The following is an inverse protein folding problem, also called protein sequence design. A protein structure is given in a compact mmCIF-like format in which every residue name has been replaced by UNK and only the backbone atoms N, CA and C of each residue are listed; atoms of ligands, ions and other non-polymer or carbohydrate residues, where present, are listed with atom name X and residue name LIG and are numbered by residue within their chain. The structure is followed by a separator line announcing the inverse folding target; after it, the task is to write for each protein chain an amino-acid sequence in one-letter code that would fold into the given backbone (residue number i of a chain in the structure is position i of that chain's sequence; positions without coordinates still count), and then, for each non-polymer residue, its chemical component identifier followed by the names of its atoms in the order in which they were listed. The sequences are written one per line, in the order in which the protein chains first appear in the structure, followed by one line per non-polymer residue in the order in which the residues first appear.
data_IF_454979655801
#
_entry.id   IF_454979655801
#
_cell.length_a   1.000
_cell.length_b   1.000
_cell.length_c   1.000
_cell.angle_alpha   90.00
_cell.angle_beta   90.00
_cell.angle_gamma   90.00
#
_symmetry.space_group_name_H-M   'P 1'
#
loop_
_entity.id
_entity.type
_entity.pdbx_description
1 polymer ?
2 polymer ?
3 non-polymer ?
4 non-polymer ?
5 water ?
#
# COMPACT_ATOMS: atom_id res chain seq x y z
N UNK A 112 -13.35 4.72 -19.84
CA UNK A 112 -13.83 4.10 -18.55
C UNK A 112 -13.70 2.57 -18.48
N UNK A 113 -13.23 2.08 -17.33
CA UNK A 113 -13.11 0.66 -17.08
C UNK A 113 -14.48 0.08 -16.88
N UNK A 114 -14.67 -1.10 -17.45
CA UNK A 114 -15.90 -1.87 -17.27
C UNK A 114 -16.14 -2.42 -15.83
N UNK A 115 -15.10 -2.47 -15.02
CA UNK A 115 -15.12 -2.98 -13.66
C UNK A 115 -14.81 -1.91 -12.61
N UNK A 116 -15.07 -0.65 -12.93
CA UNK A 116 -14.73 0.50 -12.07
C UNK A 116 -15.62 0.55 -10.77
N UNK A 117 -16.75 -0.20 -10.79
CA UNK A 117 -17.46 -0.51 -9.57
C UNK A 117 -18.07 -1.91 -9.58
N UNK A 118 -18.29 -2.41 -8.37
CA UNK A 118 -19.01 -3.63 -8.11
C UNK A 118 -20.16 -3.29 -7.12
N UNK A 119 -21.36 -3.81 -7.37
CA UNK A 119 -22.49 -3.67 -6.45
C UNK A 119 -22.64 -4.91 -5.63
N UNK A 120 -22.53 -4.79 -4.31
CA UNK A 120 -22.64 -5.98 -3.46
C UNK A 120 -23.98 -5.97 -2.73
N UNK A 121 -24.58 -7.16 -2.62
CA UNK A 121 -25.83 -7.32 -1.88
C UNK A 121 -25.80 -8.50 -0.93
N UNK A 122 -26.55 -8.39 0.15
CA UNK A 122 -26.73 -9.50 1.12
C UNK A 122 -27.83 -10.47 0.62
N UNK A 123 -27.54 -11.75 0.59
CA UNK A 123 -28.59 -12.68 0.13
C UNK A 123 -28.83 -13.79 1.14
N UNK A 124 -28.41 -13.62 2.40
CA UNK A 124 -28.36 -14.79 3.31
C UNK A 124 -27.64 -14.48 4.60
N UNK A 125 -27.70 -15.38 5.58
CA UNK A 125 -26.85 -15.25 6.75
C UNK A 125 -25.42 -15.45 6.24
N UNK A 126 -24.61 -14.41 6.39
CA UNK A 126 -23.22 -14.45 5.92
C UNK A 126 -23.08 -14.81 4.43
N UNK A 127 -24.08 -14.45 3.63
CA UNK A 127 -24.04 -14.74 2.20
C UNK A 127 -24.22 -13.44 1.41
N UNK A 128 -23.46 -13.29 0.33
CA UNK A 128 -23.40 -12.06 -0.46
C UNK A 128 -23.32 -12.40 -1.91
N UNK A 129 -23.75 -11.47 -2.76
CA UNK A 129 -23.58 -11.59 -4.18
C UNK A 129 -23.12 -10.23 -4.71
N UNK A 130 -22.27 -10.26 -5.73
CA UNK A 130 -21.78 -8.99 -6.33
C UNK A 130 -22.07 -9.01 -7.80
N UNK A 131 -22.35 -7.85 -8.36
CA UNK A 131 -22.29 -7.69 -9.82
C UNK A 131 -21.46 -6.50 -10.28
N UNK A 132 -20.54 -6.80 -11.17
CA UNK A 132 -19.68 -5.77 -11.71
C UNK A 132 -20.50 -4.84 -12.60
N UNK A 133 -20.14 -3.57 -12.61
CA UNK A 133 -20.86 -2.60 -13.42
C UNK A 133 -21.24 -3.13 -14.83
N UNK A 134 -20.26 -3.67 -15.58
CA UNK A 134 -20.52 -4.12 -16.99
C UNK A 134 -21.49 -5.32 -17.12
N UNK A 135 -21.75 -6.05 -16.02
CA UNK A 135 -22.65 -7.23 -16.02
C UNK A 135 -24.08 -6.89 -15.56
N UNK A 136 -24.31 -5.68 -15.08
CA UNK A 136 -25.67 -5.32 -14.66
C UNK A 136 -26.70 -5.41 -15.80
N UNK A 137 -27.79 -6.17 -15.57
CA UNK A 137 -28.84 -6.35 -16.60
C UNK A 137 -29.84 -5.20 -16.64
N UNK A 138 -29.67 -4.19 -15.79
CA UNK A 138 -30.63 -3.11 -15.74
C UNK A 138 -29.89 -1.92 -15.15
N UNK A 139 -30.57 -0.78 -15.20
CA UNK A 139 -30.05 0.44 -14.73
C UNK A 139 -30.53 0.61 -13.28
N UNK A 140 -29.62 0.42 -12.28
CA UNK A 140 -30.16 0.37 -10.89
C UNK A 140 -30.74 1.73 -10.51
N UNK A 141 -31.79 1.74 -9.70
CA UNK A 141 -32.39 2.99 -9.21
C UNK A 141 -31.53 3.53 -8.09
N UNK A 142 -31.89 4.70 -7.58
CA UNK A 142 -31.05 5.41 -6.61
C UNK A 142 -31.14 4.62 -5.33
N UNK A 143 -32.32 4.00 -5.10
CA UNK A 143 -32.56 3.14 -3.94
C UNK A 143 -31.65 1.88 -3.94
N UNK A 144 -31.63 1.19 -5.07
CA UNK A 144 -30.75 0.07 -5.24
C UNK A 144 -29.24 0.45 -5.01
N UNK A 145 -28.80 1.50 -5.68
CA UNK A 145 -27.45 2.10 -5.44
C UNK A 145 -27.21 2.38 -3.96
N UNK A 146 -28.14 3.06 -3.28
CA UNK A 146 -28.00 3.39 -1.85
C UNK A 146 -28.18 2.27 -0.85
N UNK A 147 -28.69 1.13 -1.27
CA UNK A 147 -28.93 -0.05 -0.42
C UNK A 147 -27.83 -1.07 -0.55
N UNK A 148 -27.11 -1.02 -1.70
CA UNK A 148 -25.93 -1.88 -1.94
C UNK A 148 -24.73 -1.39 -1.16
N UNK A 149 -23.81 -2.32 -0.87
CA UNK A 149 -22.40 -1.96 -0.69
C UNK A 149 -21.70 -1.66 -2.07
N UNK A 150 -21.41 -0.39 -2.35
CA UNK A 150 -20.76 -0.01 -3.61
C UNK A 150 -19.21 -0.05 -3.51
N UNK A 151 -18.56 -0.83 -4.36
CA UNK A 151 -17.10 -0.95 -4.27
C UNK A 151 -16.50 -0.21 -5.48
N UNK A 152 -15.62 0.80 -5.24
CA UNK A 152 -14.98 1.60 -6.32
C UNK A 152 -13.52 1.12 -6.56
N UNK A 153 -13.17 0.83 -7.80
CA UNK A 153 -11.82 0.35 -8.15
C UNK A 153 -10.87 1.57 -8.09
N UNK A 154 -9.71 1.46 -7.43
CA UNK A 154 -8.73 2.54 -7.43
C UNK A 154 -7.72 2.30 -8.55
N UNK A 155 -6.59 3.03 -8.56
CA UNK A 155 -5.64 2.92 -9.65
C UNK A 155 -4.88 1.61 -9.79
N UNK A 156 -4.80 0.83 -8.73
CA UNK A 156 -4.16 -0.51 -8.73
C UNK A 156 -5.17 -1.68 -8.62
N UNK A 157 -6.49 -1.44 -8.64
CA UNK A 157 -7.40 -2.58 -8.57
C UNK A 157 -7.80 -3.02 -7.15
N UNK A 158 -7.47 -2.18 -6.15
CA UNK A 158 -8.11 -2.23 -4.81
C UNK A 158 -9.51 -1.70 -4.96
N UNK A 159 -10.43 -2.20 -4.12
CA UNK A 159 -11.83 -1.78 -4.14
C UNK A 159 -12.21 -1.18 -2.78
N UNK A 160 -12.72 0.04 -2.83
CA UNK A 160 -13.08 0.83 -1.64
C UNK A 160 -14.56 0.96 -1.54
N UNK A 161 -15.10 0.74 -0.32
CA UNK A 161 -16.51 1.01 -0.04
C UNK A 161 -16.61 2.48 0.22
N UNK A 162 -17.85 3.04 0.25
CA UNK A 162 -18.09 4.47 0.06
C UNK A 162 -17.43 5.45 1.05
N UNK A 163 -17.56 5.23 2.41
CA UNK A 163 -17.01 6.21 3.39
C UNK A 163 -15.49 6.31 3.24
N UNK A 164 -14.84 5.20 2.85
CA UNK A 164 -13.41 5.17 2.56
C UNK A 164 -13.03 5.69 1.19
N UNK A 165 -13.76 5.34 0.14
CA UNK A 165 -13.52 5.94 -1.16
C UNK A 165 -13.59 7.45 -1.11
N UNK A 166 -14.58 7.99 -0.38
CA UNK A 166 -14.73 9.43 -0.22
C UNK A 166 -13.49 10.07 0.44
N UNK A 167 -13.10 9.56 1.62
CA UNK A 167 -11.94 10.14 2.34
C UNK A 167 -10.62 9.93 1.58
N UNK A 168 -10.56 8.93 0.72
CA UNK A 168 -9.37 8.70 -0.09
C UNK A 168 -9.15 9.79 -1.16
N UNK A 169 -10.18 10.58 -1.46
CA UNK A 169 -9.95 11.77 -2.29
C UNK A 169 -8.95 12.67 -1.55
N UNK A 170 -7.87 13.05 -2.21
CA UNK A 170 -6.86 13.82 -1.47
C UNK A 170 -7.00 15.32 -1.75
N UNK A 171 -6.62 16.16 -0.80
CA UNK A 171 -6.65 17.60 -1.09
C UNK A 171 -5.33 18.05 -1.73
N UNK A 172 -5.44 18.79 -2.84
CA UNK A 172 -4.35 19.52 -3.44
C UNK A 172 -3.54 20.28 -2.41
N UNK A 173 -2.23 20.02 -2.48
CA UNK A 173 -1.14 20.83 -1.90
C UNK A 173 -1.44 22.34 -1.69
N UNK A 174 -1.93 23.01 -2.73
CA UNK A 174 -2.10 24.45 -2.67
C UNK A 174 -3.27 24.80 -1.79
N UNK A 175 -4.37 24.08 -2.01
CA UNK A 175 -5.59 24.20 -1.24
C UNK A 175 -5.31 23.88 0.22
N UNK A 176 -4.65 22.77 0.51
CA UNK A 176 -4.30 22.49 1.89
C UNK A 176 -3.61 23.71 2.56
N UNK A 177 -2.50 24.20 1.98
CA UNK A 177 -1.69 25.34 2.50
C UNK A 177 -2.51 26.62 2.84
N UNK A 178 -3.30 27.02 1.87
CA UNK A 178 -4.30 28.11 1.90
C UNK A 178 -5.53 27.81 2.78
N UNK A 179 -5.41 27.65 4.10
CA UNK A 179 -6.49 26.91 4.84
C UNK A 179 -6.02 26.36 6.20
N UNK A 182 -5.30 29.74 7.19
CA UNK A 182 -5.52 28.67 8.16
C UNK A 182 -6.73 29.13 9.03
N UNK A 183 -7.42 28.20 9.76
CA UNK A 183 -8.86 28.41 10.03
C UNK A 183 -9.75 28.11 11.30
N UNK A 184 -9.82 26.88 11.92
CA UNK A 184 -9.71 25.45 11.61
C UNK A 184 -11.14 25.08 11.18
N UNK A 185 -11.70 23.95 11.66
CA UNK A 185 -13.15 23.57 11.49
C UNK A 185 -13.91 24.02 10.22
N UNK A 186 -13.66 25.26 9.80
CA UNK A 186 -13.96 25.66 8.42
C UNK A 186 -13.00 24.87 7.57
N UNK A 187 -11.96 24.35 8.23
CA UNK A 187 -10.97 23.52 7.64
C UNK A 187 -11.62 22.23 7.19
N UNK A 188 -12.30 21.55 8.13
CA UNK A 188 -13.10 20.37 7.88
C UNK A 188 -14.20 20.65 6.88
N UNK A 189 -14.94 21.74 7.10
CA UNK A 189 -16.00 22.16 6.16
C UNK A 189 -15.50 22.23 4.71
N UNK A 190 -14.35 22.84 4.48
CA UNK A 190 -13.88 23.13 3.10
C UNK A 190 -13.25 21.89 2.46
N UNK A 191 -12.54 21.11 3.27
CA UNK A 191 -12.08 19.79 2.85
C UNK A 191 -13.24 18.91 2.38
N UNK A 192 -14.31 18.85 3.17
CA UNK A 192 -15.53 18.10 2.82
C UNK A 192 -16.20 18.61 1.49
N UNK A 193 -16.29 19.93 1.36
CA UNK A 193 -16.91 20.54 0.20
C UNK A 193 -15.99 20.25 -0.97
N UNK A 194 -14.69 20.36 -0.78
CA UNK A 194 -13.78 19.97 -1.88
C UNK A 194 -13.97 18.50 -2.35
N UNK A 195 -13.93 17.55 -1.40
CA UNK A 195 -14.13 16.11 -1.76
C UNK A 195 -15.55 15.83 -2.31
N UNK A 196 -16.57 16.51 -1.75
CA UNK A 196 -17.99 16.39 -2.22
C UNK A 196 -18.12 16.70 -3.72
N UNK A 197 -17.38 17.69 -4.23
CA UNK A 197 -17.48 17.98 -5.66
C UNK A 197 -16.78 16.97 -6.54
N UNK A 198 -15.63 16.48 -6.12
CA UNK A 198 -14.97 15.38 -6.82
C UNK A 198 -15.89 14.17 -6.81
N UNK A 199 -16.43 13.86 -5.64
CA UNK A 199 -17.25 12.67 -5.46
C UNK A 199 -18.49 12.72 -6.36
N UNK A 200 -19.25 13.82 -6.26
CA UNK A 200 -20.43 14.12 -7.12
C UNK A 200 -20.19 14.07 -8.61
N UNK A 201 -19.11 14.70 -9.02
CA UNK A 201 -18.73 14.65 -10.45
C UNK A 201 -18.33 13.23 -10.88
N UNK A 202 -17.59 12.52 -10.05
CA UNK A 202 -17.27 11.11 -10.35
C UNK A 202 -18.53 10.20 -10.45
N UNK A 203 -19.51 10.40 -9.59
CA UNK A 203 -20.72 9.57 -9.61
C UNK A 203 -21.53 9.80 -10.86
N UNK A 204 -21.62 11.08 -11.26
CA UNK A 204 -22.23 11.51 -12.56
C UNK A 204 -21.66 10.90 -13.80
N UNK A 205 -20.34 10.87 -13.90
CA UNK A 205 -19.63 10.17 -14.94
C UNK A 205 -19.78 8.65 -14.89
N UNK A 206 -19.74 8.05 -13.72
CA UNK A 206 -19.93 6.59 -13.61
C UNK A 206 -21.43 6.18 -13.82
N UNK A 207 -22.32 7.16 -13.78
CA UNK A 207 -23.74 6.87 -13.97
C UNK A 207 -24.48 6.39 -12.73
N UNK A 208 -23.87 6.62 -11.56
CA UNK A 208 -24.45 6.19 -10.27
C UNK A 208 -25.35 7.29 -9.71
N UNK A 209 -26.61 6.99 -9.43
CA UNK A 209 -27.51 8.02 -8.86
C UNK A 209 -27.72 7.99 -7.36
N UNK A 210 -27.39 6.87 -6.70
CA UNK A 210 -27.35 6.80 -5.25
C UNK A 210 -25.90 6.99 -4.79
N UNK A 211 -25.66 8.17 -4.21
CA UNK A 211 -24.36 8.73 -3.95
C UNK A 211 -24.11 8.97 -2.45
N UNK A 212 -24.89 8.30 -1.57
CA UNK A 212 -24.63 8.35 -0.12
C UNK A 212 -23.22 7.90 0.21
N UNK A 213 -22.62 8.52 1.22
CA UNK A 213 -21.24 8.28 1.65
C UNK A 213 -21.17 7.26 2.78
N UNK A 214 -22.16 7.31 3.69
CA UNK A 214 -22.31 6.34 4.81
C UNK A 214 -21.21 6.48 5.84
N UNK A 215 -20.81 7.71 6.07
CA UNK A 215 -19.80 8.03 7.06
C UNK A 215 -20.37 8.11 8.50
N UNK A 216 -21.71 8.13 8.63
CA UNK A 216 -22.41 8.27 9.95
C UNK A 216 -22.05 7.14 10.89
N UNK A 217 -21.62 7.51 12.10
CA UNK A 217 -21.22 6.54 13.13
C UNK A 217 -22.46 6.02 13.89
N UNK A 218 -22.32 4.85 14.48
CA UNK A 218 -23.31 4.25 15.31
C UNK A 218 -23.28 4.97 16.68
N UNK A 219 -24.35 5.70 16.98
CA UNK A 219 -24.29 6.60 18.11
C UNK A 219 -24.62 5.94 19.48
N UNK A 220 -25.15 4.71 19.43
CA UNK A 220 -25.20 3.81 20.58
C UNK A 220 -23.85 3.31 21.11
N UNK A 221 -22.79 3.45 20.30
CA UNK A 221 -21.47 2.96 20.67
C UNK A 221 -20.56 4.10 21.20
N UNK A 222 -20.04 3.90 22.40
CA UNK A 222 -19.14 4.86 23.02
C UNK A 222 -17.69 4.42 22.95
N UNK A 223 -16.81 5.37 22.66
CA UNK A 223 -15.40 5.10 22.50
C UNK A 223 -14.66 4.96 23.83
N UNK A 224 -13.53 4.24 23.82
CA UNK A 224 -12.59 4.30 24.95
C UNK A 224 -11.72 5.59 24.91
N UNK A 225 -10.95 5.82 25.97
CA UNK A 225 -10.26 7.12 26.21
C UNK A 225 -9.21 7.45 25.15
N UNK A 226 -8.74 6.43 24.44
CA UNK A 226 -7.81 6.55 23.32
C UNK A 226 -8.61 6.98 22.06
N UNK A 227 -9.89 7.32 22.26
CA UNK A 227 -10.87 7.58 21.17
C UNK A 227 -10.98 6.43 20.16
N UNK A 228 -10.90 5.19 20.65
CA UNK A 228 -11.10 4.03 19.78
C UNK A 228 -12.18 3.11 20.29
N UNK A 229 -12.55 2.15 19.45
CA UNK A 229 -13.49 1.13 19.85
C UNK A 229 -13.00 0.32 21.07
N UNK A 230 -13.86 0.08 22.05
CA UNK A 230 -13.62 -0.96 23.08
C UNK A 230 -13.43 -2.31 22.37
N UNK A 231 -12.64 -3.23 22.96
CA UNK A 231 -12.49 -4.55 22.36
C UNK A 231 -13.82 -5.27 22.18
N UNK A 232 -14.77 -5.08 23.10
CA UNK A 232 -16.05 -5.70 22.87
C UNK A 232 -16.86 -5.12 21.74
N UNK A 233 -16.46 -3.98 21.15
CA UNK A 233 -17.27 -3.38 20.09
C UNK A 233 -16.62 -3.48 18.73
N UNK A 234 -15.47 -4.13 18.66
CA UNK A 234 -14.70 -4.18 17.42
C UNK A 234 -14.73 -5.46 16.66
N UNK A 235 -15.75 -6.29 16.87
CA UNK A 235 -15.92 -7.58 16.12
C UNK A 235 -17.28 -7.73 15.48
N UNK A 236 -17.29 -8.38 14.33
CA UNK A 236 -18.53 -8.86 13.77
C UNK A 236 -18.47 -10.37 13.93
N UNK A 237 -19.59 -10.97 14.30
CA UNK A 237 -19.75 -12.41 14.42
C UNK A 237 -20.39 -12.97 13.16
N UNK A 238 -19.72 -13.92 12.55
CA UNK A 238 -20.38 -14.71 11.54
C UNK A 238 -21.06 -15.92 12.22
N UNK A 239 -22.07 -16.45 11.56
CA UNK A 239 -22.72 -17.66 12.07
C UNK A 239 -21.82 -18.89 12.11
N UNK A 240 -21.06 -19.11 11.04
CA UNK A 240 -20.29 -20.34 10.83
C UNK A 240 -18.78 -20.13 10.80
N UNK A 241 -18.29 -18.88 10.63
CA UNK A 241 -16.90 -18.67 10.26
C UNK A 241 -15.99 -18.03 11.27
N UNK A 242 -16.51 -17.80 12.47
CA UNK A 242 -15.74 -17.12 13.50
C UNK A 242 -16.03 -15.61 13.49
N UNK A 243 -15.32 -14.87 14.30
CA UNK A 243 -15.45 -13.39 14.36
C UNK A 243 -14.52 -12.68 13.40
N UNK A 244 -14.83 -11.44 13.05
CA UNK A 244 -13.87 -10.64 12.33
C UNK A 244 -13.72 -9.24 12.92
N UNK A 245 -12.47 -8.83 13.10
CA UNK A 245 -12.21 -7.49 13.64
C UNK A 245 -12.50 -6.35 12.62
N UNK A 246 -13.08 -5.24 13.09
CA UNK A 246 -13.28 -4.06 12.21
C UNK A 246 -12.67 -2.85 12.88
N UNK A 247 -12.52 -1.78 12.10
CA UNK A 247 -11.91 -0.52 12.45
C UNK A 247 -12.89 0.53 13.06
N UNK A 248 -14.15 0.49 12.65
CA UNK A 248 -15.07 1.57 12.91
C UNK A 248 -16.48 1.03 12.82
N UNK A 249 -17.34 1.56 13.72
CA UNK A 249 -18.79 1.26 13.77
C UNK A 249 -19.63 2.28 13.08
N UNK A 250 -20.25 1.84 12.00
CA UNK A 250 -20.99 2.72 11.12
C UNK A 250 -22.46 2.50 11.42
N UNK A 251 -23.26 3.57 11.34
CA UNK A 251 -24.70 3.46 11.43
C UNK A 251 -25.30 2.52 10.35
N UNK A 252 -24.78 2.56 9.12
CA UNK A 252 -25.20 1.68 8.02
C UNK A 252 -24.06 0.72 7.70
N UNK A 253 -24.02 -0.37 8.44
CA UNK A 253 -22.90 -1.26 8.42
C UNK A 253 -22.69 -1.95 7.08
N UNK A 254 -23.72 -2.45 6.44
CA UNK A 254 -23.55 -3.17 5.20
C UNK A 254 -23.04 -2.22 4.10
N UNK A 255 -23.71 -1.07 3.92
CA UNK A 255 -23.39 -0.09 2.93
C UNK A 255 -22.05 0.55 3.10
N UNK A 256 -21.59 0.71 4.36
CA UNK A 256 -20.27 1.23 4.68
C UNK A 256 -19.15 0.25 4.37
N UNK A 257 -19.46 -1.01 4.08
CA UNK A 257 -18.41 -2.01 3.72
C UNK A 257 -17.97 -2.83 4.93
N UNK A 258 -18.59 -2.57 6.08
CA UNK A 258 -18.17 -3.22 7.31
C UNK A 258 -18.80 -4.58 7.57
N UNK A 259 -19.21 -5.30 6.51
CA UNK A 259 -19.84 -6.60 6.62
C UNK A 259 -19.52 -7.56 5.50
N UNK A 260 -18.39 -7.45 4.82
CA UNK A 260 -18.13 -8.22 3.62
C UNK A 260 -17.31 -9.41 3.99
N UNK A 261 -17.23 -10.39 3.08
CA UNK A 261 -16.35 -11.56 3.32
C UNK A 261 -14.87 -11.22 3.12
N UNK A 262 -14.04 -12.17 3.47
CA UNK A 262 -12.62 -12.06 3.52
C UNK A 262 -12.08 -11.86 2.08
N UNK A 263 -12.65 -12.60 1.11
CA UNK A 263 -12.03 -12.87 -0.18
C UNK A 263 -13.04 -12.49 -1.22
N UNK A 264 -12.61 -11.71 -2.19
CA UNK A 264 -13.39 -11.44 -3.42
C UNK A 264 -12.59 -11.92 -4.66
N UNK A 265 -13.18 -12.80 -5.47
CA UNK A 265 -12.55 -13.28 -6.69
C UNK A 265 -13.30 -12.60 -7.83
N UNK A 266 -12.59 -12.02 -8.78
CA UNK A 266 -13.27 -11.42 -9.90
C UNK A 266 -12.70 -12.09 -11.16
N UNK A 267 -13.52 -12.93 -11.83
CA UNK A 267 -13.01 -13.74 -12.96
C UNK A 267 -12.77 -12.85 -14.18
N UNK A 268 -12.08 -13.39 -15.23
CA UNK A 268 -11.90 -12.64 -16.48
C UNK A 268 -13.20 -12.16 -17.15
N UNK A 269 -14.32 -12.85 -16.86
CA UNK A 269 -15.67 -12.37 -17.30
C UNK A 269 -16.32 -11.32 -16.36
N UNK A 270 -15.66 -11.00 -15.23
CA UNK A 270 -16.05 -9.92 -14.32
C UNK A 270 -17.16 -10.39 -13.39
N UNK A 271 -17.27 -11.69 -13.26
CA UNK A 271 -18.12 -12.38 -12.33
C UNK A 271 -17.40 -12.39 -10.97
N UNK A 272 -18.17 -12.22 -9.91
CA UNK A 272 -17.70 -12.06 -8.56
C UNK A 272 -18.01 -13.33 -7.79
N UNK A 273 -16.99 -13.90 -7.11
CA UNK A 273 -17.25 -14.94 -6.13
C UNK A 273 -16.68 -14.50 -4.80
N UNK A 274 -17.38 -14.82 -3.74
CA UNK A 274 -17.01 -14.38 -2.41
C UNK A 274 -16.75 -15.56 -1.58
N UNK A 275 -15.83 -15.42 -0.65
CA UNK A 275 -15.40 -16.51 0.19
C UNK A 275 -15.02 -16.03 1.61
N UNK A 276 -15.33 -16.88 2.60
CA UNK A 276 -14.82 -16.79 3.98
C UNK A 276 -13.81 -17.92 4.27
N UNK A 277 -12.69 -17.62 4.92
CA UNK A 277 -11.84 -18.60 5.55
C UNK A 277 -12.48 -19.06 6.88
N UNK A 278 -12.11 -20.25 7.34
CA UNK A 278 -12.35 -20.66 8.75
C UNK A 278 -11.23 -21.55 9.26
N UNK A 279 -10.97 -21.50 10.56
CA UNK A 279 -10.04 -22.42 11.25
C UNK A 279 -10.32 -23.84 10.81
N UNK A 280 -9.30 -24.46 10.21
CA UNK A 280 -9.34 -25.81 9.70
C UNK A 280 -10.13 -26.03 8.43
N UNK A 281 -10.11 -25.06 7.51
CA UNK A 281 -10.81 -25.23 6.23
C UNK A 281 -9.95 -25.95 5.22
N UNK A 282 -10.47 -26.16 4.00
CA UNK A 282 -9.70 -26.88 2.96
C UNK A 282 -8.28 -26.32 2.73
N UNK A 283 -8.02 -25.05 3.12
CA UNK A 283 -6.64 -24.52 3.02
C UNK A 283 -5.91 -24.35 4.36
N UNK A 284 -6.39 -24.94 5.44
CA UNK A 284 -5.64 -24.85 6.70
C UNK A 284 -4.13 -25.18 6.57
N UNK A 285 -3.30 -24.25 7.07
CA UNK A 285 -1.85 -24.30 6.98
C UNK A 285 -1.31 -24.44 5.54
N UNK A 286 -2.15 -24.12 4.54
CA UNK A 286 -1.75 -23.97 3.15
C UNK A 286 -1.52 -22.49 2.76
N UNK A 287 -0.62 -22.26 1.81
CA UNK A 287 -0.10 -20.91 1.54
C UNK A 287 -1.03 -20.19 0.59
N UNK A 288 -1.09 -18.86 0.69
CA UNK A 288 -1.90 -18.09 -0.21
C UNK A 288 -1.63 -18.47 -1.69
N UNK A 289 -0.35 -18.59 -2.05
CA UNK A 289 0.07 -18.94 -3.44
C UNK A 289 -0.54 -20.24 -4.00
N UNK A 290 -0.78 -21.19 -3.12
CA UNK A 290 -1.55 -22.39 -3.52
C UNK A 290 -3.03 -22.08 -3.81
N UNK A 291 -3.64 -21.26 -2.96
CA UNK A 291 -5.05 -20.91 -3.19
C UNK A 291 -5.12 -20.19 -4.53
N UNK A 292 -4.20 -19.26 -4.71
CA UNK A 292 -4.05 -18.46 -5.87
C UNK A 292 -3.95 -19.31 -7.17
N UNK A 293 -3.12 -20.35 -7.13
CA UNK A 293 -2.95 -21.24 -8.29
C UNK A 293 -4.17 -22.07 -8.64
N UNK A 294 -4.93 -22.47 -7.64
CA UNK A 294 -6.16 -23.20 -7.81
C UNK A 294 -7.29 -22.27 -8.29
N UNK A 295 -7.19 -21.00 -7.93
CA UNK A 295 -8.14 -20.03 -8.44
C UNK A 295 -7.86 -19.80 -9.91
N UNK A 296 -6.62 -19.68 -10.31
CA UNK A 296 -6.45 -19.31 -11.69
C UNK A 296 -6.59 -20.51 -12.65
N UNK A 297 -6.28 -21.70 -12.16
CA UNK A 297 -6.71 -22.93 -12.80
C UNK A 297 -8.21 -23.05 -13.04
N UNK A 298 -9.03 -22.86 -12.02
CA UNK A 298 -10.53 -22.84 -12.15
C UNK A 298 -11.12 -21.73 -13.08
N UNK A 299 -10.58 -20.50 -12.99
CA UNK A 299 -11.24 -19.34 -13.59
C UNK A 299 -10.55 -18.70 -14.75
N UNK A 300 -9.26 -18.94 -14.93
CA UNK A 300 -8.47 -18.21 -15.89
C UNK A 300 -7.33 -17.49 -15.18
N UNK A 301 -6.19 -17.40 -15.82
CA UNK A 301 -5.04 -16.80 -15.18
C UNK A 301 -5.12 -15.27 -15.05
N UNK A 302 -6.10 -14.63 -15.71
CA UNK A 302 -6.37 -13.19 -15.62
C UNK A 302 -7.31 -12.81 -14.46
N UNK A 303 -7.68 -13.79 -13.64
CA UNK A 303 -8.54 -13.62 -12.47
C UNK A 303 -7.90 -12.72 -11.40
N UNK A 304 -8.68 -11.84 -10.80
CA UNK A 304 -8.18 -10.99 -9.70
C UNK A 304 -8.63 -11.52 -8.35
N UNK A 305 -7.78 -11.44 -7.35
CA UNK A 305 -8.18 -11.82 -6.01
C UNK A 305 -7.96 -10.65 -5.11
N UNK A 306 -9.00 -10.26 -4.36
CA UNK A 306 -8.98 -9.25 -3.33
C UNK A 306 -9.14 -9.86 -1.96
N UNK A 307 -8.36 -9.30 -1.06
CA UNK A 307 -8.31 -9.73 0.33
C UNK A 307 -8.69 -8.50 1.18
N UNK A 308 -9.71 -8.68 1.99
CA UNK A 308 -10.27 -7.63 2.83
C UNK A 308 -9.40 -7.15 3.97
N UNK A 309 -9.39 -5.85 4.13
CA UNK A 309 -8.72 -5.21 5.21
C UNK A 309 -9.74 -5.05 6.38
N UNK A 310 -9.26 -4.91 7.61
CA UNK A 310 -10.22 -4.58 8.73
C UNK A 310 -11.05 -3.33 8.53
N UNK A 311 -10.62 -2.48 7.62
CA UNK A 311 -11.34 -1.27 7.32
C UNK A 311 -12.53 -1.48 6.36
N UNK A 312 -12.46 -2.56 5.63
CA UNK A 312 -13.46 -2.73 4.60
C UNK A 312 -12.89 -2.69 3.20
N UNK A 313 -11.69 -2.13 3.03
CA UNK A 313 -11.02 -2.17 1.74
C UNK A 313 -10.66 -3.58 1.29
N UNK A 314 -10.93 -3.89 0.03
CA UNK A 314 -10.53 -5.12 -0.61
C UNK A 314 -9.32 -4.87 -1.46
N UNK A 315 -8.15 -5.19 -0.90
CA UNK A 315 -6.90 -5.00 -1.56
C UNK A 315 -6.62 -6.14 -2.52
N UNK A 316 -6.24 -5.77 -3.74
CA UNK A 316 -5.75 -6.70 -4.70
C UNK A 316 -4.52 -7.37 -4.11
N UNK A 317 -4.49 -8.69 -4.29
CA UNK A 317 -3.41 -9.58 -3.82
C UNK A 317 -2.00 -9.19 -4.36
N UNK A 318 -1.90 -8.86 -5.65
CA UNK A 318 -0.62 -8.37 -6.23
C UNK A 318 -0.21 -6.99 -5.71
N UNK A 319 -1.16 -6.07 -5.54
CA UNK A 319 -0.83 -4.83 -4.82
C UNK A 319 -0.16 -5.10 -3.41
N UNK A 320 -0.77 -5.97 -2.64
CA UNK A 320 -0.24 -6.34 -1.31
C UNK A 320 1.19 -6.93 -1.40
N UNK A 321 1.44 -7.84 -2.33
CA UNK A 321 2.77 -8.40 -2.54
C UNK A 321 3.77 -7.38 -2.99
N UNK A 322 3.38 -6.48 -3.91
CA UNK A 322 4.31 -5.33 -4.27
C UNK A 322 4.62 -4.43 -3.06
N UNK A 323 3.71 -4.33 -2.09
CA UNK A 323 3.99 -3.56 -0.87
C UNK A 323 5.02 -4.29 0.03
N UNK A 324 4.81 -5.60 0.26
CA UNK A 324 5.74 -6.42 1.06
C UNK A 324 5.52 -7.83 0.59
N UNK A 325 6.55 -8.50 0.10
CA UNK A 325 6.43 -9.90 -0.27
C UNK A 325 5.95 -10.74 0.90
N UNK A 326 4.96 -11.61 0.66
CA UNK A 326 4.31 -12.42 1.69
C UNK A 326 3.15 -11.80 2.47
N UNK A 327 2.89 -10.52 2.25
CA UNK A 327 1.69 -9.78 2.83
C UNK A 327 0.34 -10.40 2.48
N UNK A 328 0.21 -10.85 1.23
CA UNK A 328 -1.02 -11.45 0.76
C UNK A 328 -1.28 -12.71 1.60
N UNK A 329 -0.20 -13.46 1.80
CA UNK A 329 -0.23 -14.73 2.58
C UNK A 329 -0.49 -14.46 4.05
N UNK A 330 0.15 -13.45 4.60
CA UNK A 330 -0.13 -13.02 6.00
C UNK A 330 -1.58 -12.66 6.19
N UNK A 331 -2.14 -11.86 5.30
CA UNK A 331 -3.55 -11.51 5.39
C UNK A 331 -4.43 -12.75 5.22
N UNK A 332 -4.13 -13.58 4.21
CA UNK A 332 -4.89 -14.82 4.00
C UNK A 332 -4.93 -15.81 5.26
N UNK A 333 -3.78 -16.06 5.84
CA UNK A 333 -3.64 -16.89 7.04
C UNK A 333 -4.46 -16.35 8.19
N UNK A 334 -4.45 -15.03 8.36
CA UNK A 334 -5.01 -14.36 9.53
C UNK A 334 -6.51 -14.52 9.59
N UNK A 335 -7.17 -14.54 8.41
CA UNK A 335 -8.60 -14.80 8.32
C UNK A 335 -9.02 -16.13 9.02
N UNK A 336 -8.16 -17.15 8.89
CA UNK A 336 -8.31 -18.50 9.50
C UNK A 336 -7.70 -18.61 10.95
N UNK A 337 -7.13 -17.54 11.49
CA UNK A 337 -6.51 -17.59 12.82
C UNK A 337 -5.10 -18.17 12.84
N UNK A 338 -4.47 -18.19 11.66
CA UNK A 338 -3.14 -18.75 11.47
C UNK A 338 -2.08 -17.65 11.50
N UNK A 339 -0.83 -18.09 11.62
CA UNK A 339 0.32 -17.24 11.93
C UNK A 339 1.51 -18.01 11.35
N UNK A 340 2.30 -17.36 10.51
CA UNK A 340 3.51 -18.01 9.93
C UNK A 340 4.57 -16.95 9.73
N UNK A 341 5.81 -17.42 9.54
CA UNK A 341 7.00 -16.53 9.54
C UNK A 341 7.19 -15.71 8.26
N UNK A 345 14.72 -9.67 1.34
CA UNK A 345 13.78 -8.70 1.89
C UNK A 345 14.03 -7.18 1.95
N UNK A 346 15.24 -6.65 1.84
CA UNK A 346 15.31 -5.29 1.33
C UNK A 346 14.76 -5.21 -0.13
N UNK A 347 14.15 -4.08 -0.54
CA UNK A 347 13.89 -3.99 -2.03
C UNK A 347 15.17 -4.16 -2.91
N UNK A 348 15.02 -4.80 -4.08
CA UNK A 348 16.09 -5.08 -5.03
C UNK A 348 16.80 -3.84 -5.60
N UNK A 349 16.00 -2.79 -5.83
CA UNK A 349 16.47 -1.53 -6.32
C UNK A 349 15.54 -0.47 -5.73
N UNK A 350 16.05 0.75 -5.55
CA UNK A 350 15.35 1.83 -4.92
C UNK A 350 15.66 3.13 -5.75
N UNK A 351 14.74 4.12 -5.74
CA UNK A 351 15.02 5.42 -6.35
C UNK A 351 14.76 6.52 -5.31
N UNK A 352 15.69 7.48 -5.22
CA UNK A 352 15.54 8.61 -4.38
C UNK A 352 14.62 9.69 -5.01
N UNK A 353 13.49 9.92 -4.37
CA UNK A 353 12.42 10.78 -4.83
C UNK A 353 12.39 12.02 -3.97
N UNK A 354 13.22 12.00 -2.92
CA UNK A 354 13.46 13.12 -2.05
C UNK A 354 14.66 13.84 -2.59
N UNK A 355 15.42 14.47 -1.68
CA UNK A 355 16.51 15.42 -2.03
C UNK A 355 16.10 16.49 -3.08
N UNK A 356 15.25 17.48 -2.71
CA UNK A 356 14.62 18.51 -3.66
C UNK A 356 15.05 20.02 -4.18
N UNK A 357 14.77 21.26 -3.57
CA UNK A 357 14.86 22.35 -2.55
C UNK A 357 16.11 22.53 -1.69
N UNK A 363 18.12 21.49 0.09
CA UNK A 363 17.70 20.12 -0.34
C UNK A 363 16.96 19.38 0.73
N UNK A 364 15.79 18.89 0.35
CA UNK A 364 14.89 18.08 1.18
C UNK A 364 15.46 16.69 1.62
N UNK A 365 14.82 16.01 2.56
CA UNK A 365 15.29 14.68 3.00
C UNK A 365 15.24 13.58 1.91
N UNK A 366 16.15 12.62 2.02
CA UNK A 366 16.14 11.46 1.15
C UNK A 366 14.92 10.59 1.38
N UNK A 367 14.39 9.99 0.30
CA UNK A 367 13.25 9.10 0.41
C UNK A 367 13.34 8.17 -0.75
N UNK A 368 13.72 6.91 -0.48
CA UNK A 368 14.06 5.94 -1.52
C UNK A 368 12.88 4.98 -1.74
N UNK A 369 12.34 4.89 -2.93
CA UNK A 369 11.14 4.17 -3.10
C UNK A 369 11.56 3.01 -3.93
N UNK A 370 11.08 1.84 -3.54
CA UNK A 370 11.27 0.61 -4.30
C UNK A 370 10.93 0.81 -5.79
N UNK A 371 11.83 0.41 -6.67
CA UNK A 371 11.59 0.47 -8.10
C UNK A 371 10.48 -0.45 -8.65
N UNK A 372 10.50 -1.71 -8.22
CA UNK A 372 9.45 -2.65 -8.43
C UNK A 372 8.02 -2.14 -8.09
N UNK A 373 7.84 -1.66 -6.87
CA UNK A 373 6.62 -0.93 -6.49
C UNK A 373 6.20 0.13 -7.54
N UNK A 374 7.12 1.03 -7.84
CA UNK A 374 6.86 2.06 -8.78
C UNK A 374 6.48 1.55 -10.18
N UNK A 375 7.27 0.66 -10.76
CA UNK A 375 7.05 0.16 -12.08
C UNK A 375 5.81 -0.75 -12.23
N UNK A 376 5.47 -1.50 -11.18
CA UNK A 376 4.31 -2.38 -11.18
C UNK A 376 3.04 -1.53 -11.07
N UNK A 377 3.10 -0.58 -10.19
CA UNK A 377 1.89 0.07 -9.74
C UNK A 377 1.61 1.41 -10.47
N UNK A 378 2.66 2.06 -11.00
CA UNK A 378 2.43 3.33 -11.73
C UNK A 378 3.26 3.26 -13.01
N UNK A 379 2.86 2.39 -13.95
CA UNK A 379 3.64 2.14 -15.19
C UNK A 379 3.73 3.40 -16.11
N UNK A 380 2.84 4.37 -15.91
CA UNK A 380 2.90 5.63 -16.63
C UNK A 380 3.31 6.84 -15.81
N UNK A 381 3.70 6.68 -14.54
CA UNK A 381 4.43 7.75 -13.80
C UNK A 381 5.57 8.37 -14.68
N UNK A 382 5.78 9.71 -14.60
CA UNK A 382 7.06 10.24 -15.20
C UNK A 382 8.35 9.71 -14.55
N UNK A 383 8.39 9.41 -13.22
CA UNK A 383 9.53 8.64 -12.62
C UNK A 383 9.74 7.30 -13.30
N UNK A 384 8.70 6.48 -13.35
CA UNK A 384 8.75 5.16 -13.99
C UNK A 384 9.24 5.25 -15.42
N UNK A 385 8.70 6.19 -16.18
CA UNK A 385 9.05 6.24 -17.58
C UNK A 385 10.49 6.75 -17.78
N UNK A 386 10.91 7.77 -17.03
CA UNK A 386 12.35 8.17 -17.04
C UNK A 386 13.30 7.01 -16.67
N UNK A 387 12.95 6.22 -15.62
CA UNK A 387 13.76 5.03 -15.21
C UNK A 387 13.89 3.97 -16.30
N UNK A 388 12.80 3.71 -17.01
CA UNK A 388 12.75 2.78 -18.13
C UNK A 388 13.66 3.21 -19.26
N UNK A 389 13.86 4.49 -19.46
CA UNK A 389 14.75 5.00 -20.50
C UNK A 389 16.21 5.13 -19.99
N UNK A 390 16.50 4.76 -18.74
CA UNK A 390 17.84 4.88 -18.23
C UNK A 390 18.19 6.21 -17.62
N UNK A 391 17.22 7.06 -17.41
CA UNK A 391 17.49 8.36 -16.74
C UNK A 391 17.39 8.20 -15.19
N UNK A 392 17.82 9.22 -14.47
CA UNK A 392 17.74 9.28 -13.02
C UNK A 392 18.60 8.16 -12.36
N UNK A 393 19.61 7.63 -13.08
CA UNK A 393 20.51 6.60 -12.59
C UNK A 393 21.34 7.10 -11.43
N UNK A 394 21.51 8.42 -11.28
CA UNK A 394 22.25 8.90 -10.11
C UNK A 394 21.38 8.93 -8.82
N UNK A 395 20.10 8.56 -8.94
CA UNK A 395 19.25 8.47 -7.78
C UNK A 395 18.91 6.97 -7.45
N UNK A 396 19.48 6.05 -8.20
CA UNK A 396 19.17 4.63 -8.08
C UNK A 396 20.26 3.91 -7.28
N UNK A 397 19.80 3.00 -6.39
CA UNK A 397 20.61 2.12 -5.49
C UNK A 397 20.15 0.74 -5.80
N UNK A 398 21.05 -0.22 -5.82
CA UNK A 398 20.73 -1.62 -6.13
C UNK A 398 21.34 -2.49 -5.03
N UNK A 399 20.60 -3.54 -4.66
CA UNK A 399 21.01 -4.47 -3.60
C UNK A 399 22.14 -5.51 -4.05
N UNK A 400 23.25 -5.59 -3.29
CA UNK A 400 24.27 -6.63 -3.43
C UNK A 400 23.68 -8.02 -3.38
N UNK A 401 24.42 -8.99 -3.90
CA UNK A 401 24.00 -10.40 -3.89
C UNK A 401 23.75 -10.93 -2.49
N UNK A 402 24.59 -10.52 -1.53
CA UNK A 402 24.41 -10.92 -0.13
C UNK A 402 23.20 -10.31 0.64
N UNK A 403 22.49 -9.34 0.05
CA UNK A 403 21.24 -8.81 0.64
C UNK A 403 21.45 -7.72 1.65
N UNK A 404 22.69 -7.30 1.83
CA UNK A 404 23.01 -6.45 3.01
C UNK A 404 23.46 -5.03 2.72
N UNK A 405 23.74 -4.79 1.47
CA UNK A 405 24.32 -3.56 1.08
C UNK A 405 23.66 -2.97 -0.18
N UNK A 406 23.44 -1.68 -0.18
CA UNK A 406 23.15 -0.88 -1.39
C UNK A 406 24.33 -0.13 -1.97
N UNK A 407 24.35 -0.10 -3.30
CA UNK A 407 25.39 0.60 -4.04
C UNK A 407 24.81 1.14 -5.34
N UNK A 408 25.50 2.06 -5.97
CA UNK A 408 25.16 2.43 -7.35
C UNK A 408 25.13 1.24 -8.32
N UNK A 409 24.35 1.39 -9.38
CA UNK A 409 24.34 0.37 -10.45
C UNK A 409 25.68 0.13 -11.16
N UNK A 410 26.45 1.20 -11.43
CA UNK A 410 27.85 0.99 -11.97
C UNK A 410 28.75 0.23 -11.03
N UNK A 411 28.77 0.60 -9.77
CA UNK A 411 29.51 -0.21 -8.74
C UNK A 411 29.13 -1.68 -8.71
N UNK A 412 27.84 -1.99 -8.88
CA UNK A 412 27.39 -3.38 -8.84
C UNK A 412 27.71 -4.05 -10.14
N UNK A 413 27.44 -3.38 -11.25
CA UNK A 413 27.89 -3.90 -12.53
C UNK A 413 29.38 -4.29 -12.51
N UNK A 414 30.22 -3.38 -11.99
CA UNK A 414 31.62 -3.59 -11.86
C UNK A 414 31.90 -4.75 -10.91
N UNK A 415 31.41 -4.67 -9.67
CA UNK A 415 31.88 -5.60 -8.68
C UNK A 415 31.26 -7.02 -8.77
N UNK A 416 30.11 -7.17 -9.42
CA UNK A 416 29.40 -8.46 -9.53
C UNK A 416 28.48 -8.48 -10.77
N UNK A 417 29.09 -8.55 -11.99
CA UNK A 417 28.35 -8.33 -13.27
C UNK A 417 27.19 -9.28 -13.43
N UNK A 418 27.37 -10.53 -12.99
CA UNK A 418 26.27 -11.54 -13.08
C UNK A 418 25.05 -11.22 -12.23
N UNK A 419 25.25 -10.87 -10.97
CA UNK A 419 24.11 -10.46 -10.16
C UNK A 419 23.49 -9.15 -10.74
N UNK A 420 24.34 -8.21 -11.16
CA UNK A 420 23.83 -6.97 -11.79
C UNK A 420 22.80 -7.21 -12.90
N UNK A 421 23.12 -8.15 -13.82
CA UNK A 421 22.30 -8.43 -14.98
C UNK A 421 21.01 -9.11 -14.57
N UNK A 422 21.08 -10.05 -13.64
CA UNK A 422 19.87 -10.66 -13.07
C UNK A 422 18.92 -9.69 -12.28
N UNK A 423 19.52 -8.83 -11.45
CA UNK A 423 18.77 -7.88 -10.65
C UNK A 423 18.08 -6.89 -11.59
N UNK A 424 18.80 -6.43 -12.59
CA UNK A 424 18.26 -5.37 -13.45
C UNK A 424 17.16 -5.92 -14.36
N UNK A 425 17.31 -7.12 -14.90
CA UNK A 425 16.20 -7.81 -15.63
C UNK A 425 15.00 -8.09 -14.72
N UNK A 426 15.22 -8.55 -13.49
CA UNK A 426 14.13 -8.89 -12.59
C UNK A 426 13.38 -7.64 -12.22
N UNK A 427 14.10 -6.55 -12.00
CA UNK A 427 13.44 -5.34 -11.53
C UNK A 427 12.88 -4.47 -12.67
N UNK A 428 13.31 -4.70 -13.91
CA UNK A 428 12.84 -3.91 -15.06
C UNK A 428 13.61 -2.64 -15.39
N UNK A 429 14.87 -2.59 -15.01
CA UNK A 429 15.72 -1.46 -15.34
C UNK A 429 16.66 -1.84 -16.48
N UNK A 430 17.00 -0.84 -17.33
CA UNK A 430 17.96 -1.14 -18.42
C UNK A 430 19.42 -1.14 -17.92
N UNK A 431 20.19 -2.14 -18.35
CA UNK A 431 21.61 -2.33 -18.05
C UNK A 431 22.57 -1.15 -18.39
N UNK A 432 22.14 -0.25 -19.27
CA UNK A 432 22.86 1.03 -19.53
C UNK A 432 23.14 1.91 -18.27
N UNK A 433 22.34 1.78 -17.21
CA UNK A 433 22.60 2.50 -15.93
C UNK A 433 23.94 2.15 -15.29
N UNK A 434 24.42 0.96 -15.58
CA UNK A 434 25.68 0.53 -15.02
C UNK A 434 26.94 0.98 -15.76
N UNK A 435 26.80 1.80 -16.82
CA UNK A 435 27.96 2.43 -17.49
C UNK A 435 27.90 3.94 -17.36
N UNK A 436 27.32 4.44 -16.28
CA UNK A 436 27.15 5.88 -16.06
C UNK A 436 27.88 6.29 -14.77
N UNK A 437 28.52 7.47 -14.76
CA UNK A 437 29.15 8.02 -13.52
C UNK A 437 29.47 9.53 -13.59
N UNK A 438 29.21 10.26 -12.49
CA UNK A 438 29.54 11.68 -12.36
C UNK A 438 31.05 11.87 -12.06
N UNK A 439 31.50 13.14 -11.93
CA UNK A 439 32.87 13.46 -11.48
C UNK A 439 32.93 13.57 -9.96
N UNK A 447 29.93 9.50 -0.30
CA UNK A 447 29.16 10.62 -0.76
C UNK A 447 28.51 11.28 0.44
N UNK A 448 28.91 12.54 0.60
CA UNK A 448 28.67 13.28 1.83
C UNK A 448 27.28 13.84 2.03
N UNK A 449 26.57 14.05 0.94
CA UNK A 449 25.21 14.59 1.06
C UNK A 449 24.18 13.59 1.63
N UNK A 450 24.32 12.33 1.30
CA UNK A 450 23.31 11.34 1.64
C UNK A 450 23.07 11.18 3.18
N UNK A 451 21.84 10.95 3.59
CA UNK A 451 21.59 10.65 5.01
C UNK A 451 22.54 9.55 5.59
N UNK A 452 22.89 9.69 6.87
CA UNK A 452 23.80 8.75 7.55
C UNK A 452 23.17 7.38 7.85
N UNK A 453 21.85 7.34 7.98
CA UNK A 453 21.11 6.14 8.29
C UNK A 453 19.89 6.22 7.41
N UNK A 454 19.54 5.09 6.79
CA UNK A 454 18.23 4.93 6.25
C UNK A 454 17.48 3.73 6.82
N UNK A 455 16.17 3.80 6.89
CA UNK A 455 15.40 2.77 7.53
C UNK A 455 14.32 2.23 6.60
N UNK A 456 14.24 0.90 6.44
CA UNK A 456 13.26 0.26 5.61
C UNK A 456 11.88 0.21 6.29
N UNK A 457 10.85 0.57 5.56
CA UNK A 457 9.53 0.75 6.17
C UNK A 457 8.56 0.65 5.02
N UNK A 458 8.07 -0.55 4.75
CA UNK A 458 7.38 -0.85 3.53
C UNK A 458 8.32 -0.88 2.32
N UNK A 459 7.79 -0.56 1.13
CA UNK A 459 8.56 -0.46 -0.09
C UNK A 459 9.28 0.87 -0.27
N UNK A 460 9.73 1.46 0.86
CA UNK A 460 10.58 2.61 0.80
C UNK A 460 11.53 2.67 2.05
N UNK A 461 12.68 3.34 1.89
CA UNK A 461 13.61 3.59 2.95
C UNK A 461 13.48 5.04 3.30
N UNK A 462 13.44 5.31 4.61
CA UNK A 462 13.28 6.64 5.18
C UNK A 462 14.43 7.02 6.11
N UNK A 463 14.72 8.30 6.17
CA UNK A 463 15.58 8.89 7.16
C UNK A 463 14.97 8.76 8.54
N UNK A 464 15.83 8.66 9.54
CA UNK A 464 15.33 8.43 10.91
C UNK A 464 14.31 9.54 11.40
N UNK A 465 14.68 10.85 11.27
CA UNK A 465 13.70 11.89 11.68
C UNK A 465 12.36 11.94 10.95
N UNK A 466 12.19 11.15 9.89
CA UNK A 466 10.92 11.05 9.18
C UNK A 466 10.03 9.96 9.76
N UNK A 467 10.56 9.14 10.65
CA UNK A 467 9.71 8.07 11.19
C UNK A 467 9.02 8.58 12.46
N UNK A 468 7.76 8.17 12.63
CA UNK A 468 6.99 8.55 13.81
C UNK A 468 7.57 7.89 15.04
N UNK A 469 7.40 8.54 16.21
CA UNK A 469 7.91 7.92 17.46
C UNK A 469 7.54 6.43 17.69
N UNK A 470 6.34 6.01 17.28
CA UNK A 470 5.96 4.59 17.44
C UNK A 470 6.67 3.61 16.47
N UNK A 471 6.93 4.06 15.23
CA UNK A 471 7.73 3.28 14.24
C UNK A 471 9.11 2.89 14.75
N UNK A 472 9.74 3.84 15.47
CA UNK A 472 11.04 3.65 16.05
C UNK A 472 10.92 3.54 17.55
N UNK A 476 20.75 -3.84 16.62
CA UNK A 476 20.79 -4.83 15.56
C UNK A 476 19.53 -4.90 14.64
N UNK A 477 18.69 -3.86 14.61
CA UNK A 477 17.54 -3.94 13.69
C UNK A 477 18.00 -4.21 12.27
N UNK A 478 17.28 -5.17 11.68
CA UNK A 478 17.59 -5.62 10.35
C UNK A 478 16.95 -4.73 9.31
N UNK A 479 16.35 -3.64 9.77
CA UNK A 479 15.64 -2.68 8.95
C UNK A 479 16.50 -1.40 8.72
N UNK A 480 17.65 -1.36 9.41
CA UNK A 480 18.52 -0.21 9.56
C UNK A 480 19.81 -0.34 8.75
N UNK A 481 20.09 0.67 7.92
CA UNK A 481 21.23 0.71 7.00
C UNK A 481 22.02 1.98 7.30
N UNK A 482 23.34 1.82 7.23
CA UNK A 482 24.30 2.78 7.69
C UNK A 482 25.09 3.25 6.48
N UNK A 483 25.25 4.57 6.35
CA UNK A 483 26.11 5.12 5.29
C UNK A 483 27.54 4.82 5.63
N UNK A 484 28.16 3.96 4.83
CA UNK A 484 29.51 3.52 5.06
C UNK A 484 30.57 4.60 4.83
N UNK A 485 31.73 4.36 5.42
CA UNK A 485 32.87 5.21 5.36
C UNK A 485 34.06 4.29 5.13
N UNK A 486 35.04 4.74 4.36
CA UNK A 486 36.27 3.91 4.18
C UNK A 486 37.26 3.95 5.38
N UNK A 487 38.44 3.39 5.20
CA UNK A 487 39.47 3.52 6.24
C UNK A 487 39.90 5.00 6.57
N UNK A 488 39.91 5.89 5.55
CA UNK A 488 40.16 7.35 5.83
C UNK A 488 39.03 8.11 6.57
N UNK A 489 37.88 7.49 6.84
CA UNK A 489 36.77 8.26 7.40
C UNK A 489 35.86 8.84 6.30
N UNK A 490 36.07 8.46 5.04
CA UNK A 490 35.20 9.09 4.06
C UNK A 490 34.08 8.22 3.55
N UNK A 491 32.93 8.88 3.27
CA UNK A 491 31.75 8.23 2.75
C UNK A 491 32.05 7.58 1.42
N UNK A 492 31.70 6.29 1.29
CA UNK A 492 31.88 5.52 0.07
C UNK A 492 30.60 5.67 -0.83
N UNK A 493 29.49 6.11 -0.25
CA UNK A 493 28.28 6.09 -1.03
C UNK A 493 27.44 4.84 -0.75
N UNK A 494 28.04 3.78 -0.18
CA UNK A 494 27.21 2.61 0.06
C UNK A 494 26.47 2.72 1.38
N UNK A 495 25.44 1.89 1.53
CA UNK A 495 24.77 1.70 2.76
C UNK A 495 24.83 0.20 3.07
N UNK A 496 25.07 -0.14 4.33
CA UNK A 496 25.24 -1.50 4.73
C UNK A 496 24.38 -1.70 5.97
N UNK A 497 23.72 -2.86 6.07
CA UNK A 497 22.81 -3.26 7.21
C UNK A 497 23.58 -3.18 8.55
N UNK A 498 22.94 -2.71 9.63
CA UNK A 498 23.58 -2.74 10.97
C UNK A 498 24.08 -4.14 11.39
N UNK A 499 23.38 -5.21 10.99
CA UNK A 499 23.73 -6.61 11.35
C UNK A 499 25.09 -7.01 10.86
N UNK A 500 25.45 -6.49 9.69
CA UNK A 500 26.80 -6.66 9.23
C UNK A 500 27.81 -5.90 10.09
N UNK A 501 27.42 -4.75 10.64
CA UNK A 501 28.36 -3.99 11.50
C UNK A 501 28.70 -4.81 12.78
N UNK A 502 27.69 -5.42 13.35
CA UNK A 502 27.81 -6.32 14.48
C UNK A 502 28.59 -7.58 14.19
N UNK A 503 28.35 -8.20 13.06
CA UNK A 503 28.97 -9.46 12.71
C UNK A 503 30.46 -9.22 12.50
N UNK A 504 30.83 -8.18 11.75
CA UNK A 504 32.23 -7.84 11.54
C UNK A 504 32.87 -7.04 12.67
N UNK A 505 32.11 -6.80 13.74
CA UNK A 505 32.58 -5.98 14.91
C UNK A 505 33.08 -4.58 14.46
N UNK A 506 32.39 -4.02 13.45
CA UNK A 506 32.75 -2.70 12.98
C UNK A 506 31.95 -1.67 13.74
N UNK A 507 32.66 -0.72 14.29
CA UNK A 507 32.05 0.45 14.91
C UNK A 507 31.25 1.31 13.86
N UNK A 508 30.06 1.77 14.23
CA UNK A 508 29.27 2.72 13.47
C UNK A 508 29.99 4.05 13.38
N UNK A 509 29.90 4.75 12.20
CA UNK A 509 30.38 6.13 12.18
C UNK A 509 29.56 6.94 13.20
N UNK A 510 30.15 8.01 13.72
CA UNK A 510 29.55 8.81 14.79
C UNK A 510 28.25 9.53 14.37
N UNK A 511 28.19 10.02 13.14
CA UNK A 511 26.90 10.58 12.61
C UNK A 511 25.75 9.56 12.69
N UNK A 512 26.02 8.33 12.22
CA UNK A 512 25.09 7.21 12.33
C UNK A 512 24.74 6.88 13.77
N UNK A 513 25.79 6.88 14.59
CA UNK A 513 25.69 6.46 15.98
C UNK A 513 24.78 7.40 16.78
N UNK A 514 24.94 8.72 16.61
CA UNK A 514 24.02 9.66 17.28
C UNK A 514 22.55 9.71 16.80
N UNK A 515 22.27 9.31 15.55
CA UNK A 515 20.90 9.27 15.08
C UNK A 515 20.19 8.09 15.69
N UNK A 516 20.95 7.01 15.93
CA UNK A 516 20.39 5.81 16.55
C UNK A 516 20.42 5.79 18.10
N UNK A 517 20.97 6.84 18.70
CA UNK A 517 20.91 7.03 20.16
C UNK A 517 19.45 7.24 20.67
N UNK B 31 -11.30 12.39 14.92
CA UNK B 31 -10.42 12.21 13.71
C UNK B 31 -11.16 11.57 12.55
N UNK B 32 -12.40 11.97 12.32
CA UNK B 32 -13.35 11.12 11.60
C UNK B 32 -13.06 10.86 10.10
N UNK B 33 -12.17 11.68 9.51
CA UNK B 33 -11.68 11.52 8.13
C UNK B 33 -10.67 10.35 7.91
N UNK B 34 -10.06 9.89 9.02
CA UNK B 34 -8.99 8.88 8.94
C UNK B 34 -9.22 7.66 9.87
N UNK B 35 -10.10 7.79 10.87
CA UNK B 35 -10.29 6.72 11.85
C UNK B 35 -11.05 5.48 11.37
N UNK B 36 -11.59 5.48 10.14
CA UNK B 36 -12.17 4.26 9.56
C UNK B 36 -11.10 3.45 8.85
N UNK B 37 -9.90 4.03 8.75
CA UNK B 37 -8.76 3.38 8.10
C UNK B 37 -7.83 2.70 9.12
N UNK B 38 -7.23 1.62 8.68
CA UNK B 38 -6.20 0.90 9.41
C UNK B 38 -4.93 1.76 9.33
N UNK B 39 -4.01 1.56 10.26
CA UNK B 39 -2.73 2.26 10.22
C UNK B 39 -2.00 1.92 8.94
N UNK B 40 -1.98 0.62 8.58
CA UNK B 40 -1.43 0.18 7.32
C UNK B 40 -2.13 0.78 6.06
N UNK B 41 -3.47 0.80 6.02
CA UNK B 41 -4.16 1.45 4.87
C UNK B 41 -3.71 2.89 4.71
N UNK B 42 -3.47 3.60 5.79
CA UNK B 42 -3.03 5.01 5.73
C UNK B 42 -1.57 5.24 5.26
N UNK B 43 -0.69 4.35 5.65
CA UNK B 43 0.67 4.32 5.06
C UNK B 43 0.66 3.98 3.62
N UNK B 44 -0.20 3.04 3.20
CA UNK B 44 -0.35 2.71 1.79
C UNK B 44 -0.78 3.96 1.03
N UNK B 45 -1.88 4.55 1.46
CA UNK B 45 -2.36 5.80 0.83
C UNK B 45 -1.37 6.95 0.81
N UNK B 46 -0.75 7.24 1.96
CA UNK B 46 0.33 8.26 2.04
C UNK B 46 1.38 8.05 0.93
N UNK B 47 1.82 6.82 0.72
CA UNK B 47 2.91 6.56 -0.30
C UNK B 47 2.39 6.72 -1.74
N UNK B 48 1.20 6.16 -2.01
CA UNK B 48 0.50 6.34 -3.26
C UNK B 48 0.37 7.81 -3.58
N UNK B 49 -0.14 8.62 -2.65
CA UNK B 49 -0.25 10.09 -2.84
C UNK B 49 1.10 10.77 -3.07
N UNK B 50 2.10 10.35 -2.32
CA UNK B 50 3.46 10.90 -2.41
C UNK B 50 4.00 10.71 -3.84
N UNK B 51 3.83 9.48 -4.32
CA UNK B 51 4.42 8.97 -5.51
C UNK B 51 3.65 9.48 -6.76
N UNK B 52 2.31 9.67 -6.65
CA UNK B 52 1.46 10.29 -7.67
C UNK B 52 1.75 11.79 -7.94
N UNK B 53 2.20 12.52 -6.89
CA UNK B 53 2.38 13.96 -6.96
C UNK B 53 3.85 14.41 -6.87
N UNK B 54 4.78 13.49 -6.97
CA UNK B 54 6.21 13.83 -6.81
C UNK B 54 6.79 14.42 -8.14
N UNK B 55 7.29 15.66 -8.09
CA UNK B 55 7.92 16.32 -9.25
C UNK B 55 9.29 15.68 -9.56
N UNK B 56 9.54 15.50 -10.84
CA UNK B 56 10.85 15.08 -11.32
C UNK B 56 11.95 16.05 -10.87
N UNK B 57 13.18 15.58 -10.69
CA UNK B 57 14.22 16.57 -10.34
C UNK B 57 14.41 17.62 -11.47
N UNK B 58 15.14 18.71 -11.19
CA UNK B 58 15.56 19.66 -12.24
C UNK B 58 16.81 19.19 -12.96
X LIG C 1 -14.89 6.89 7.47
X LIG D 1 -4.57 4.64 -6.04
X LIG D 1 -5.71 5.33 -6.60
X LIG D 1 -3.71 3.83 -7.03
X LIG D 1 -2.62 4.56 -7.66
X LIG D 1 -2.18 4.09 -8.96
X LIG D 1 -2.51 5.16 -9.98
X LIG D 1 -2.35 4.73 -11.33
X LIG E 1 -7.32 9.84 4.84
X LIG F 1 -12.74 7.63 8.01
#
# INVERSE_FOLDING_TARGET
MDPKAEGNGENITETAAGNVETSDFVNLKRQKREGVNSTGMSEIDMTGSQETPEHNMHGSPTHTDDLGPRLDADMLDSQSSHVSSSAQGNRSEVENELSNLFAKMALPGHDRRTDEYILVRQTGQDKFAGTTKCNLDHLPTKAEFNASCRLYRDGVGNYYPPPLAFERIDLPEQLAAQLHNLEPREQSKQCFQYKLEVWNRAHAEMGITGTDIFYQTDKNIKLDRNYKLRPEDRYIQTEKYGRREIQKRYEHQFQAGSLLPDILIKTPQNDIHFSYRFAGDAYANKRFEEFERAIKTKYGSDTEIKLKSKSGIMHDSKYLESWERGSADIRFAEFAGENRAHNKQFPAATVNMGRQPDGQGGMTRDRHVSVDYLLQNLPNSPWTQALKEGKLWDRVQVLARDGNRYMSPSRLEYSDPEHFTQLMDQVGLPVSMGRQSHANSVKFEQFDRQAAVIVADGPNLREVPDLSPEKLQQLSQKDVLIADRNEKGQRTGTYTNVVEYERLMMKLPSDAAQLLAEPSDRYSRAFVRPEPALPPISDSRRTYESRPRGPTVNSL
MVIIKLNANKNMPVLAVEKPQEIHKEELSDHHQSNGFTSLDLEMIELENFVLHCPLPEENLAG
NH4 N
PEG C1 O1 C2 O2 C3 C4 O4
NH4 N
NH4 N
#
